data_IF_507212503265
#
_entry.id   IF_507212503265
#
_cell.length_a   1.000
_cell.length_b   1.000
_cell.length_c   1.000
_cell.angle_alpha   90.00
_cell.angle_beta   90.00
_cell.angle_gamma   90.00
#
_symmetry.space_group_name_H-M   'P 1'
#
loop_
_entity.id
_entity.type
_entity.pdbx_description
1 polymer ?
#
# COMPACT_ATOMS: atom_id res chain seq x y z
N UNK A 1 -29.40 60.49 13.62
CA UNK A 1 -29.20 59.64 12.65
C UNK A 1 -28.28 59.85 11.43
N UNK A 2 -27.10 59.06 12.04
CA UNK A 2 -25.82 59.61 10.77
C UNK A 2 -25.04 60.27 11.62
N UNK A 3 -23.90 60.01 12.20
CA UNK A 3 -22.50 60.57 12.50
C UNK A 3 -21.20 59.23 12.49
N UNK A 4 -20.42 59.28 11.76
CA UNK A 4 -19.04 58.57 11.85
C UNK A 4 -18.58 57.50 12.74
N UNK A 5 -17.75 56.47 12.23
CA UNK A 5 -16.10 56.28 11.99
C UNK A 5 -15.69 55.24 11.18
N UNK A 6 -15.13 55.37 10.86
CA UNK A 6 -14.35 54.28 9.37
C UNK A 6 -13.06 54.39 10.25
N UNK A 7 -13.01 52.76 10.89
CA UNK A 7 -11.78 52.02 11.68
C UNK A 7 -10.91 51.57 10.07
N UNK A 8 -9.91 52.36 9.90
CA UNK A 8 -8.87 51.96 8.98
C UNK A 8 -8.12 50.16 9.32
N UNK A 9 -8.39 49.30 8.63
CA UNK A 9 -7.75 48.24 8.36
C UNK A 9 -6.10 48.54 8.36
N UNK A 10 -5.56 48.15 9.37
CA UNK A 10 -3.97 48.45 9.73
C UNK A 10 -3.52 47.32 8.64
N UNK A 11 -2.36 47.35 7.77
CA UNK A 11 -1.90 46.45 6.89
C UNK A 11 -1.23 45.45 7.79
N UNK A 12 -1.83 43.68 7.85
CA UNK A 12 -0.88 43.05 8.29
C UNK A 12 0.51 42.39 7.42
N UNK A 13 1.60 43.74 7.76
CA UNK A 13 2.48 42.81 7.07
C UNK A 13 3.42 42.27 8.69
N UNK A 14 2.57 41.27 8.22
CA UNK A 14 3.22 40.11 9.12
C UNK A 14 3.74 39.43 8.28
N UNK A 15 5.61 39.59 8.46
CA UNK A 15 6.76 38.73 7.82
C UNK A 15 6.11 36.99 7.72
N UNK A 16 5.66 36.32 6.79
CA UNK A 16 5.70 35.41 6.51
C UNK A 16 6.82 34.69 6.42
N UNK A 17 6.94 33.53 7.27
CA UNK A 17 8.05 32.99 7.33
C UNK A 17 8.31 31.92 6.25
N UNK A 18 9.22 32.36 5.59
CA UNK A 18 9.36 31.33 4.10
C UNK A 18 9.85 29.85 5.18
N UNK A 19 8.80 28.88 5.76
CA UNK A 19 8.83 27.97 5.54
C UNK A 19 9.39 27.17 4.61
N UNK A 20 10.66 26.78 4.24
CA UNK A 20 11.10 25.88 2.90
C UNK A 20 9.81 25.12 2.76
N UNK A 21 8.59 24.91 1.35
CA UNK A 21 8.15 23.21 1.48
C UNK A 21 8.91 22.38 1.14
N UNK A 22 9.10 21.70 2.50
CA UNK A 22 9.98 20.65 2.51
C UNK A 22 8.81 19.66 1.53
N UNK A 23 9.08 19.08 0.80
CA UNK A 23 8.72 17.98 -0.17
C UNK A 23 8.55 16.61 0.85
N UNK A 24 7.61 15.90 0.86
CA UNK A 24 7.49 14.85 1.53
C UNK A 24 8.15 13.72 1.05
N UNK A 25 9.29 12.88 1.95
CA UNK A 25 10.20 11.98 1.72
C UNK A 25 10.35 11.16 0.29
N UNK A 26 8.49 10.65 0.50
CA UNK A 26 7.59 9.54 -0.77
C UNK A 26 7.99 10.24 -1.84
N UNK A 27 8.16 11.37 -2.09
CA UNK A 27 7.98 12.53 -3.67
C UNK A 27 9.64 12.65 -4.19
N UNK A 28 10.05 13.07 -2.70
CA UNK A 28 11.51 13.21 -2.73
C UNK A 28 12.56 12.31 -2.77
N UNK A 29 12.39 11.35 -2.68
CA UNK A 29 12.66 10.00 -2.79
C UNK A 29 12.21 9.18 -3.85
N UNK A 30 11.60 8.99 -4.48
CA UNK A 30 10.86 8.30 -5.90
C UNK A 30 11.75 8.29 -7.19
N UNK A 31 12.09 6.64 -6.71
CA UNK A 31 12.35 6.78 -8.17
C UNK A 31 12.91 7.42 -9.45
N UNK A 32 13.73 7.51 -10.16
CA UNK A 32 13.78 8.36 -11.60
C UNK A 32 13.92 7.04 -12.82
N UNK A 33 15.18 6.17 -12.32
CA UNK A 33 15.51 5.18 -13.29
C UNK A 33 14.82 3.79 -12.40
N UNK A 34 14.54 2.90 -13.41
CA UNK A 34 14.59 1.35 -13.10
C UNK A 34 15.61 0.86 -12.43
N UNK A 35 16.71 1.14 -12.14
CA UNK A 35 17.42 0.26 -11.40
C UNK A 35 17.37 0.93 -10.13
N UNK A 36 16.80 1.96 -9.94
CA UNK A 36 16.21 2.40 -8.45
C UNK A 36 15.16 1.78 -7.62
N UNK A 37 14.93 0.96 -8.40
CA UNK A 37 12.99 0.37 -7.99
C UNK A 37 13.61 -0.70 -7.54
N UNK A 38 13.10 -1.12 -5.89
CA UNK A 38 13.84 -2.24 -5.16
C UNK A 38 12.22 -3.11 -5.52
N UNK A 39 12.55 -4.33 -5.05
CA UNK A 39 11.73 -5.27 -5.32
C UNK A 39 11.32 -5.78 -6.86
N UNK A 40 10.30 -7.36 -6.80
CA UNK A 40 9.86 -7.94 -7.60
C UNK A 40 11.14 -7.61 -9.39
N UNK A 41 12.52 -8.43 -8.81
CA UNK A 41 13.96 -8.00 -9.89
C UNK A 41 12.87 -8.62 -11.03
N UNK A 42 12.58 -10.03 -11.49
CA UNK A 42 12.27 -10.65 -12.52
C UNK A 42 11.80 -10.01 -13.34
N UNK A 43 10.42 -8.98 -12.76
CA UNK A 43 9.37 -7.95 -13.80
C UNK A 43 10.47 -6.90 -14.08
N UNK A 44 11.00 -6.08 -12.99
CA UNK A 44 12.19 -4.95 -13.58
C UNK A 44 13.25 -5.42 -14.54
N UNK A 45 13.57 -6.49 -14.60
CA UNK A 45 14.29 -7.28 -15.69
C UNK A 45 14.20 -6.93 -16.87
N UNK A 46 12.60 -7.85 -16.87
CA UNK A 46 11.63 -7.98 -18.30
C UNK A 46 11.51 -6.56 -19.00
N UNK A 47 11.13 -5.25 -17.57
CA UNK A 47 11.13 -3.87 -18.18
C UNK A 47 12.01 -3.52 -18.38
N UNK A 48 13.45 -3.54 -18.22
CA UNK A 48 15.06 -2.98 -18.83
C UNK A 48 14.64 -3.75 -20.35
N UNK A 49 14.40 -5.00 -20.76
CA UNK A 49 14.46 -5.21 -22.15
C UNK A 49 13.71 -4.90 -22.69
N UNK A 50 12.71 -4.49 -22.48
CA UNK A 50 11.66 -3.39 -22.92
C UNK A 50 12.26 -2.40 -23.40
N UNK A 51 12.68 -1.51 -22.42
CA UNK A 51 13.18 -0.17 -22.04
C UNK A 51 14.22 -0.01 -23.69
N UNK A 52 15.05 -1.38 -23.97
CA UNK A 52 16.28 -1.34 -24.66
C UNK A 52 15.90 -1.76 -26.34
N UNK A 53 14.77 -2.64 -26.20
CA UNK A 53 14.38 -3.09 -27.65
C UNK A 53 12.84 -1.93 -28.00
N UNK A 54 12.47 -0.50 -27.45
CA UNK A 54 11.84 0.14 -27.58
C UNK A 54 10.36 -0.60 -28.17
N UNK A 55 10.08 -1.85 -28.22
CA UNK A 55 9.24 -2.16 -28.93
C UNK A 55 8.05 -2.67 -27.31
N UNK A 56 7.53 -1.76 -26.67
CA UNK A 56 7.16 -1.60 -25.41
C UNK A 56 5.28 -2.67 -25.96
N UNK A 57 5.05 -3.66 -25.02
CA UNK A 57 3.53 -4.04 -25.47
C UNK A 57 2.56 -2.82 -24.64
N UNK A 58 0.79 -3.40 -24.91
CA UNK A 58 0.47 -2.99 -24.40
C UNK A 58 0.68 -3.54 -22.49
N UNK A 59 0.48 -2.59 -21.27
CA UNK A 59 1.04 -3.38 -20.19
C UNK A 59 0.24 -3.57 -19.07
N UNK A 60 -0.47 -4.26 -18.23
CA UNK A 60 -1.12 -4.06 -17.15
C UNK A 60 -0.35 -4.40 -15.88
N UNK A 61 -0.10 -3.47 -15.27
CA UNK A 61 0.77 -3.92 -13.85
C UNK A 61 -0.29 -3.70 -13.13
N UNK A 62 -0.51 -5.32 -12.24
CA UNK A 62 -1.55 -5.42 -11.37
C UNK A 62 -0.71 -5.90 -9.97
N UNK A 63 -1.48 -5.89 -8.96
CA UNK A 63 -0.85 -6.69 -7.82
C UNK A 63 -1.03 -8.04 -7.74
N UNK A 64 -0.54 -9.28 -7.71
CA UNK A 64 -0.55 -10.56 -7.88
C UNK A 64 -1.71 -10.66 -6.87
N UNK A 65 -2.37 -11.57 -6.55
CA UNK A 65 -2.96 -12.22 -5.87
C UNK A 65 -2.46 -12.85 -4.69
N UNK A 66 -2.24 -12.70 -3.09
CA UNK A 66 -1.85 -13.66 -2.16
C UNK A 66 -1.61 -15.12 -2.61
N UNK A 67 -0.27 -15.55 -2.68
CA UNK A 67 0.05 -16.88 -2.79
C UNK A 67 -1.21 -18.08 -2.39
N UNK A 68 -1.95 -17.26 -1.07
CA UNK A 68 -2.98 -18.43 -0.27
C UNK A 68 -4.33 -17.64 -0.66
N UNK A 69 -5.21 -18.07 -0.79
CA UNK A 69 -6.73 -17.83 -1.12
C UNK A 69 -7.40 -17.14 0.48
N UNK A 70 -7.25 -17.93 0.84
CA UNK A 70 -7.89 -17.94 2.35
C UNK A 70 -7.61 -16.39 3.33
N UNK A 71 -5.97 -16.30 3.33
CA UNK A 71 -5.36 -15.07 3.67
C UNK A 71 -6.16 -13.74 2.90
N UNK A 72 -6.09 -14.22 1.34
CA UNK A 72 -6.80 -12.56 0.57
C UNK A 72 -7.95 -12.30 1.21
N UNK A 73 -8.88 -13.34 2.09
CA UNK A 73 -10.06 -12.93 2.72
C UNK A 73 -9.89 -12.47 3.89
N UNK A 74 -9.49 -12.86 4.58
CA UNK A 74 -8.44 -12.65 6.02
C UNK A 74 -8.03 -11.17 6.15
N UNK A 75 -7.20 -10.53 5.23
CA UNK A 75 -6.85 -9.21 4.71
C UNK A 75 -7.73 -8.17 4.96
N UNK A 76 -9.08 -8.19 5.05
CA UNK A 76 -10.27 -7.24 5.09
C UNK A 76 -9.50 -5.95 4.63
N UNK A 77 -8.42 -5.33 4.02
CA UNK A 77 -8.50 -4.15 2.78
C UNK A 77 -8.36 -4.99 1.69
N UNK A 78 -9.43 -4.70 0.98
CA UNK A 78 -8.97 -5.45 -0.51
C UNK A 78 -9.10 -3.68 -1.01
N UNK A 79 -8.69 -3.03 -0.67
CA UNK A 79 -8.07 -1.83 -1.55
C UNK A 79 -6.28 -2.73 -1.66
N UNK A 80 -5.81 -2.94 -2.66
CA UNK A 80 -5.30 -3.71 -3.34
C UNK A 80 -3.56 -2.54 -2.69
N UNK A 81 -2.28 -3.46 -2.32
CA UNK A 81 -1.07 -3.10 -1.52
C UNK A 81 -0.51 -1.13 -2.10
N UNK A 82 -0.89 -0.42 -1.67
CA UNK A 82 -0.38 1.08 -2.15
C UNK A 82 0.53 0.43 -2.19
N UNK A 83 1.84 1.43 -2.85
CA UNK A 83 3.54 1.72 -2.00
C UNK A 83 4.38 0.79 -3.17
N UNK A 84 4.05 -0.40 -3.64
CA UNK A 84 4.77 -1.89 -4.37
C UNK A 84 5.30 -1.16 -5.52
N UNK A 85 5.88 0.35 -5.56
CA UNK A 85 6.14 0.86 -6.79
C UNK A 85 5.58 0.43 -8.25
N UNK A 86 4.56 0.30 -8.21
CA UNK A 86 3.82 0.30 -9.83
C UNK A 86 3.55 1.54 -10.91
N UNK A 87 3.26 2.38 -10.18
CA UNK A 87 3.50 3.75 -10.66
C UNK A 87 4.57 4.26 -10.86
N UNK A 88 5.73 4.22 -10.13
CA UNK A 88 6.93 4.82 -10.55
C UNK A 88 7.69 3.73 -11.45
N UNK A 89 7.34 2.17 -11.56
CA UNK A 89 7.44 2.02 -12.87
C UNK A 89 7.06 2.06 -14.05
N UNK A 90 6.14 2.55 -14.50
CA UNK A 90 5.27 2.88 -15.68
C UNK A 90 6.03 4.26 -15.57
N UNK A 91 6.58 5.36 -15.36
CA UNK A 91 6.70 6.21 -15.64
C UNK A 91 8.42 6.34 -15.61
N UNK A 92 9.32 5.65 -14.79
CA UNK A 92 10.61 5.29 -15.38
C UNK A 92 10.65 4.40 -16.09
N UNK A 93 9.68 3.33 -16.53
CA UNK A 93 9.96 2.64 -18.10
C UNK A 93 9.72 4.09 -19.05
N UNK A 94 8.43 5.08 -19.23
CA UNK A 94 8.02 5.92 -20.18
C UNK A 94 9.37 7.10 -20.18
N UNK A 95 9.94 7.31 -19.02
CA UNK A 95 10.95 8.49 -18.78
C UNK A 95 12.40 7.51 -19.86
N UNK A 96 12.75 6.98 -19.64
CA UNK A 96 13.82 5.53 -20.24
C UNK A 96 13.49 5.37 -22.01
N UNK A 97 12.29 5.30 -22.57
CA UNK A 97 11.70 5.16 -23.63
C UNK A 97 11.62 6.39 -24.26
N UNK A 98 11.12 7.19 -23.85
CA UNK A 98 10.76 8.98 -24.82
C UNK A 98 11.96 9.37 -24.09
N UNK A 99 12.49 9.43 -23.26
CA UNK A 99 13.67 10.62 -23.02
C UNK A 99 12.68 12.14 -23.10
N UNK A 100 13.52 12.69 -23.66
CA UNK A 100 13.12 14.56 -23.59
C UNK A 100 11.60 14.23 -24.14
N UNK A 101 11.58 13.57 -25.15
CA UNK A 101 10.20 13.29 -25.66
C UNK A 101 8.94 13.14 -24.95
N UNK A 102 9.07 13.01 -23.48
CA UNK A 102 8.40 12.59 -22.02
C UNK A 102 7.29 13.21 -22.00
N UNK A 103 7.35 14.57 -22.15
CA UNK A 103 6.29 15.52 -22.30
C UNK A 103 5.04 15.52 -23.35
N UNK A 104 5.52 15.20 -24.11
CA UNK A 104 4.70 15.04 -25.78
C UNK A 104 3.99 14.03 -25.62
N UNK A 105 4.91 13.03 -25.25
CA UNK A 105 4.49 11.14 -25.76
C UNK A 105 3.56 10.69 -24.79
N UNK A 106 3.86 10.99 -23.24
CA UNK A 106 3.07 10.56 -22.75
C UNK A 106 1.55 11.36 -22.15
N UNK A 107 0.33 10.37 -22.06
CA UNK A 107 -0.81 11.07 -21.43
C UNK A 107 -0.84 10.55 -20.20
N UNK A 108 -0.95 10.93 -19.25
CA UNK A 108 -0.93 9.96 -17.57
C UNK A 108 -2.71 10.53 -17.22
N UNK A 109 -3.21 9.86 -17.02
CA UNK A 109 -5.10 9.80 -16.30
C UNK A 109 -4.96 9.58 -14.81
N UNK A 110 -5.00 9.57 -13.93
CA UNK A 110 -5.87 9.31 -13.15
C UNK A 110 -7.32 9.32 -12.94
N UNK A 111 -7.47 7.78 -13.37
CA UNK A 111 -8.52 7.22 -13.21
C UNK A 111 -10.02 7.50 -12.18
N UNK A 112 -9.37 7.61 -11.14
CA UNK A 112 -10.38 8.54 -10.11
C UNK A 112 -10.96 9.79 -10.51
N UNK A 113 -10.01 10.34 -11.03
CA UNK A 113 -10.77 11.83 -11.23
C UNK A 113 -11.32 12.01 -12.60
N UNK A 114 -10.65 11.38 -13.77
CA UNK A 114 -11.65 11.65 -14.91
C UNK A 114 -12.20 9.93 -15.15
N UNK A 115 -13.08 10.31 -14.50
CA UNK A 115 -13.69 8.70 -14.55
C UNK A 115 -14.90 8.61 -16.00
N UNK A 116 -15.08 9.91 -16.52
CA UNK A 116 -15.95 10.05 -17.37
C UNK A 116 -15.62 8.84 -18.94
N UNK A 117 -16.77 8.21 -19.42
CA UNK A 117 -16.58 7.87 -20.77
C UNK A 117 -16.10 8.44 -21.29
N UNK A 118 -16.56 10.39 -21.60
CA UNK A 118 -16.75 10.69 -22.22
C UNK A 118 -15.10 11.24 -22.71
N UNK A 119 -13.93 11.60 -21.00
CA UNK A 119 -12.97 11.63 -21.73
C UNK A 119 -11.84 10.77 -22.33
N UNK A 120 -12.20 9.42 -21.91
CA UNK A 120 -11.87 7.94 -22.86
C UNK A 120 -12.27 8.38 -24.22
N UNK A 121 -13.52 8.73 -24.63
CA UNK A 121 -13.63 8.80 -25.77
C UNK A 121 -12.97 10.17 -26.69
N UNK A 122 -12.63 11.11 -26.06
CA UNK A 122 -12.43 12.32 -26.49
C UNK A 122 -10.89 12.81 -25.99
N UNK A 123 -10.14 12.87 -25.09
CA UNK A 123 -8.99 13.03 -24.60
C UNK A 123 -7.78 11.66 -25.19
N UNK A 124 -8.53 11.04 -24.46
CA UNK A 124 -7.54 9.70 -24.79
C UNK A 124 -7.26 9.09 -26.36
N UNK A 125 -8.81 9.34 -27.28
CA UNK A 125 -8.52 9.23 -28.74
C UNK A 125 -8.24 10.43 -29.51
N UNK A 126 -8.05 11.45 -29.18
CA UNK A 126 -7.40 12.46 -29.40
C UNK A 126 -6.09 12.69 -29.35
N UNK A 127 -5.36 12.35 -27.86
CA UNK A 127 -4.01 12.00 -27.72
C UNK A 127 -3.81 10.87 -28.82
N UNK A 128 -4.43 9.39 -28.82
CA UNK A 128 -3.87 8.70 -29.74
C UNK A 128 -4.02 9.30 -31.28
N UNK A 129 -4.30 10.07 -31.79
CA UNK A 129 -4.79 11.00 -32.96
C UNK A 129 -3.79 11.64 -33.13
N UNK A 130 -3.17 12.13 -32.07
CA UNK A 130 -1.80 13.39 -32.80
C UNK A 130 -0.74 12.79 -33.29
N UNK A 131 -0.37 13.08 -34.10
CA UNK A 131 0.83 12.35 -34.48
C UNK A 131 2.45 13.68 -33.33
N UNK A 132 3.22 12.63 -33.38
CA UNK A 132 4.42 12.70 -32.72
C UNK A 132 5.27 12.38 -33.45
N UNK A 133 6.16 13.23 -33.22
CA UNK A 133 7.67 12.55 -34.03
C UNK A 133 8.27 12.19 -32.87
N UNK A 134 8.65 10.75 -32.98
CA UNK A 134 9.32 9.87 -32.27
C UNK A 134 10.55 9.37 -33.12
N UNK A 135 11.02 8.61 -32.04
CA UNK A 135 12.80 8.07 -32.85
C UNK A 135 11.74 6.76 -33.21
N UNK A 136 12.75 5.90 -33.70
CA UNK A 136 12.51 4.31 -34.59
C UNK A 136 12.27 3.89 -33.93
N UNK A 137 11.20 2.90 -33.57
CA UNK A 137 10.75 1.82 -32.70
C UNK A 137 9.89 2.38 -31.34
N UNK A 138 9.91 3.42 -31.06
CA UNK A 138 8.98 4.57 -29.63
C UNK A 138 7.76 4.80 -30.37
N UNK A 139 6.70 4.34 -29.59
CA UNK A 139 5.50 4.57 -29.08
C UNK A 139 4.76 5.63 -28.42
N UNK A 140 3.99 6.07 -28.74
CA UNK A 140 3.15 7.47 -27.48
C UNK A 140 2.84 5.94 -26.05
N UNK A 141 2.46 6.60 -24.90
CA UNK A 141 2.29 5.89 -23.50
C UNK A 141 1.51 6.45 -23.18
N UNK A 142 0.09 5.89 -22.86
CA UNK A 142 -0.84 6.05 -22.25
C UNK A 142 -0.86 5.74 -20.73
N UNK A 143 -0.70 6.47 -20.15
CA UNK A 143 -0.63 5.72 -18.43
C UNK A 143 -2.40 6.22 -17.94
N UNK A 144 -2.59 4.96 -17.16
CA UNK A 144 -4.05 4.86 -17.06
C UNK A 144 -3.64 4.67 -15.11
N UNK A 145 -3.79 5.37 -14.26
CA UNK A 145 -3.37 4.72 -12.97
C UNK A 145 -4.51 4.48 -12.10
N UNK A 146 -4.90 3.68 -11.67
CA UNK A 146 -6.11 3.02 -10.79
C UNK A 146 -7.43 2.80 -11.66
N UNK A 147 -6.90 2.14 -13.01
CA UNK A 147 -7.64 1.72 -14.01
C UNK A 147 -8.53 0.30 -13.44
N UNK A 148 -8.78 0.22 -12.41
CA UNK A 148 -10.10 -0.51 -11.52
C UNK A 148 -10.99 0.06 -11.00
N UNK A 149 -10.73 1.31 -10.60
CA UNK A 149 -11.73 2.35 -10.85
C UNK A 149 -13.15 2.97 -11.85
N UNK A 150 -12.32 2.57 -12.92
CA UNK A 150 -12.80 2.67 -14.61
C UNK A 150 -14.05 2.07 -14.36
N UNK A 151 -15.33 2.47 -14.79
CA UNK A 151 -16.54 1.67 -15.28
C UNK A 151 -16.46 0.77 -16.52
N UNK A 152 -16.97 -0.19 -16.35
CA UNK A 152 -17.11 -1.13 -17.76
C UNK A 152 -17.43 -0.07 -19.42
N UNK A 153 -18.62 0.78 -19.02
CA UNK A 153 -19.13 1.17 -20.49
C UNK A 153 -17.57 1.91 -21.00
N UNK A 154 -16.52 2.42 -20.25
CA UNK A 154 -15.25 3.34 -20.13
C UNK A 154 -14.55 2.12 -21.03
N UNK A 155 -14.08 1.06 -20.07
CA UNK A 155 -13.25 0.08 -20.47
C UNK A 155 -13.68 -0.62 -22.13
N UNK A 156 -14.90 -0.66 -22.32
CA UNK A 156 -15.19 -0.63 -23.97
C UNK A 156 -14.71 0.09 -24.46
N UNK A 157 -15.06 1.67 -24.57
CA UNK A 157 -14.97 2.17 -25.22
C UNK A 157 -13.12 2.59 -25.20
N UNK A 158 -12.28 2.45 -24.55
CA UNK A 158 -10.91 2.18 -24.55
C UNK A 158 -10.44 0.89 -25.45
N UNK A 159 -10.79 -0.44 -25.19
CA UNK A 159 -10.77 -1.59 -26.23
C UNK A 159 -10.34 -1.00 -28.20
N UNK A 160 -11.70 -0.16 -28.59
CA UNK A 160 -11.05 -0.22 -30.12
C UNK A 160 -10.45 0.89 -29.73
N UNK A 161 -10.55 1.91 -29.14
CA UNK A 161 -9.12 2.83 -29.32
C UNK A 161 -8.16 2.16 -29.31
N UNK A 162 -7.51 0.71 -28.43
CA UNK A 162 -6.10 0.34 -27.92
C UNK A 162 -6.19 -0.12 -29.80
N UNK A 163 -7.07 -1.08 -30.20
CA UNK A 163 -7.23 -1.93 -31.26
C UNK A 163 -6.55 -0.76 -32.38
N UNK A 164 -7.34 -0.02 -32.59
CA UNK A 164 -6.89 0.89 -33.95
C UNK A 164 -5.75 1.27 -33.75
N UNK A 165 -4.79 2.04 -32.63
CA UNK A 165 -3.85 3.36 -32.23
C UNK A 165 -2.81 1.96 -32.20
N UNK A 166 -2.64 0.92 -31.48
CA UNK A 166 -1.83 0.12 -31.43
C UNK A 166 -0.30 0.26 -32.11
N UNK A 167 -0.37 0.79 -33.19
CA UNK A 167 0.81 0.88 -34.01
C UNK A 167 1.41 2.67 -33.70
N UNK A 168 1.01 3.12 -33.16
CA UNK A 168 1.25 4.53 -32.86
C UNK A 168 1.47 4.79 -31.23
N UNK A 169 0.46 4.07 -30.61
CA UNK A 169 0.03 4.72 -29.08
C UNK A 169 -0.07 3.19 -28.54
N UNK A 170 0.73 3.14 -27.15
CA UNK A 170 0.76 2.04 -26.17
C UNK A 170 0.45 2.22 -24.77
N UNK A 171 -0.71 1.62 -23.91
CA UNK A 171 -1.13 1.59 -22.75
C UNK A 171 -0.81 0.86 -21.58
N UNK A 172 -0.61 1.58 -20.51
CA UNK A 172 -0.03 1.13 -19.68
C UNK A 172 -1.17 1.28 -18.26
N UNK A 173 -1.55 0.33 -18.17
CA UNK A 173 -2.48 0.13 -16.91
C UNK A 173 -1.79 0.18 -15.86
N UNK A 174 -2.14 0.50 -14.63
CA UNK A 174 -1.81 0.74 -13.07
C UNK A 174 -2.67 -0.21 -12.72
N UNK A 175 -2.82 -0.89 -11.89
CA UNK A 175 -4.63 -1.70 -11.35
C UNK A 175 -4.06 -2.22 -9.83
N UNK A 176 -5.16 -1.94 -8.87
CA UNK A 176 -5.09 -3.11 -7.87
C UNK A 176 -5.36 -4.33 -7.66
N UNK A 177 -6.64 -4.11 -8.37
CA UNK A 177 -7.50 -5.78 -8.61
C UNK A 177 -7.04 -5.98 -10.56
N UNK A 178 -6.44 -7.08 -10.92
CA UNK A 178 -6.62 -7.25 -12.54
C UNK A 178 -8.41 -7.55 -12.54
N UNK A 179 -8.92 -8.60 -11.44
CA UNK A 179 -10.23 -8.90 -12.11
C UNK A 179 -11.34 -7.79 -12.25
N UNK A 180 -10.75 -6.50 -11.87
CA UNK A 180 -11.86 -5.52 -12.41
C UNK A 180 -12.02 -4.82 -13.80
N UNK A 181 -10.90 -5.28 -14.20
CA UNK A 181 -10.89 -4.94 -15.62
C UNK A 181 -11.08 -5.90 -16.48
N UNK A 182 -11.96 -5.60 -17.79
CA UNK A 182 -12.60 -6.68 -18.87
C UNK A 182 -11.82 -7.54 -19.37
N UNK A 183 -12.25 -8.28 -19.71
CA UNK A 183 -11.17 -9.72 -20.21
C UNK A 183 -10.42 -9.42 -21.98
N UNK A 184 -11.43 -8.58 -22.85
CA UNK A 184 -11.13 -8.09 -23.93
C UNK A 184 -9.88 -7.03 -23.85
N UNK A 185 -9.67 -6.33 -23.12
CA UNK A 185 -7.94 -5.43 -21.95
C UNK A 185 -7.39 -6.62 -22.02
N UNK A 186 -7.63 -7.65 -20.99
CA UNK A 186 -6.54 -7.92 -20.63
C UNK A 186 -5.73 -8.95 -21.43
N UNK A 187 -6.57 -9.77 -22.55
CA UNK A 187 -6.10 -10.29 -23.92
C UNK A 187 -5.15 -9.43 -24.87
N UNK A 188 -5.29 -8.30 -24.47
CA UNK A 188 -4.49 -7.73 -25.64
C UNK A 188 -2.94 -6.86 -24.59
N UNK A 189 -3.24 -7.05 -23.43
CA UNK A 189 -2.17 -6.93 -22.65
C UNK A 189 -0.71 -7.67 -22.57
N UNK A 190 0.21 -6.81 -21.92
CA UNK A 190 1.06 -8.10 -21.12
C UNK A 190 0.56 -8.14 -19.19
N UNK A 191 0.28 -8.83 -18.87
CA UNK A 191 0.30 -9.16 -17.21
C UNK A 191 1.12 -8.89 -16.53
N UNK A 192 1.90 -8.14 -16.03
CA UNK A 192 3.02 -8.15 -15.05
C UNK A 192 2.15 -8.12 -13.65
N UNK A 193 2.71 -8.81 -13.21
CA UNK A 193 1.85 -9.22 -11.88
C UNK A 193 3.46 -8.56 -10.37
N UNK A 194 2.96 -7.70 -9.41
CA UNK A 194 3.87 -7.44 -8.68
C UNK A 194 3.73 -7.75 -7.13
N UNK A 195 4.84 -8.30 -6.79
CA UNK A 195 4.36 -9.19 -5.37
C UNK A 195 4.57 -7.94 -4.32
N UNK A 196 4.42 -8.09 -3.19
CA UNK A 196 4.78 -7.49 -1.54
C UNK A 196 6.46 -7.38 -1.72
N UNK A 197 6.83 -6.02 -1.52
CA UNK A 197 8.19 -5.89 -0.99
C UNK A 197 8.78 -7.21 -0.19
N UNK A 198 9.76 -7.73 -0.16
CA UNK A 198 10.56 -8.22 1.13
C UNK A 198 10.75 -7.44 1.99
N UNK A 199 10.68 -8.05 3.37
CA UNK A 199 11.54 -7.19 4.80
C UNK A 199 12.85 -6.52 4.04
N UNK A 200 13.80 -7.08 3.84
CA UNK A 200 15.03 -6.76 3.33
C UNK A 200 15.40 -5.88 2.28
N UNK A 201 14.72 -6.07 1.01
CA UNK A 201 14.04 -5.22 0.62
C UNK A 201 13.96 -3.49 0.76
N UNK A 202 12.89 -3.53 1.73
CA UNK A 202 12.50 -2.59 2.57
C UNK A 202 13.41 -2.14 3.47
N UNK A 203 14.17 -3.00 3.98
CA UNK A 203 15.44 -2.44 4.63
C UNK A 203 16.18 -1.51 4.31
N UNK A 204 17.02 -2.15 3.09
CA UNK A 204 18.10 -1.45 1.93
C UNK A 204 17.54 -0.21 1.48
N UNK A 205 16.52 0.22 1.29
CA UNK A 205 16.03 1.21 1.13
C UNK A 205 15.77 2.42 2.42
N UNK A 206 15.36 1.92 3.11
CA UNK A 206 15.60 2.77 4.32
C UNK A 206 16.43 3.29 4.95
N UNK A 207 17.85 1.96 4.82
CA UNK A 207 19.01 2.86 4.91
C UNK A 207 19.61 3.43 3.85
N UNK A 208 19.34 3.65 2.88
CA UNK A 208 20.03 4.26 1.44
C UNK A 208 19.05 5.92 2.12
N UNK A 209 18.04 5.88 2.44
CA UNK A 209 17.12 7.15 3.22
C UNK A 209 17.81 7.76 4.17
N UNK A 210 17.99 6.82 5.22
CA UNK A 210 18.88 7.39 6.48
C UNK A 210 20.14 7.88 6.06
N UNK A 211 21.05 7.64 5.26
CA UNK A 211 22.43 8.02 5.27
C UNK A 211 22.30 9.12 4.13
N UNK A 212 21.43 9.41 3.09
CA UNK A 212 21.18 10.91 3.00
C UNK A 212 20.46 12.02 3.41
N UNK A 213 19.72 11.51 4.77
CA UNK A 213 18.77 12.32 5.65
C UNK A 213 19.79 12.53 6.80
N UNK A 214 20.68 11.80 6.93
CA UNK A 214 21.61 11.89 8.41
C UNK A 214 20.85 11.06 9.55
N UNK A 215 19.80 10.42 9.58
CA UNK A 215 19.00 10.41 10.65
C UNK A 215 19.52 9.33 11.67
N UNK A 216 19.43 9.81 12.69
CA UNK A 216 19.78 8.52 13.88
C UNK A 216 18.77 7.77 13.97
N UNK A 217 19.41 6.48 14.13
CA UNK A 217 18.15 5.83 13.78
C UNK A 217 18.42 4.14 15.11
N UNK A 218 17.54 3.13 15.75
CA UNK A 218 18.15 1.96 16.16
C UNK A 218 17.44 0.71 15.35
N UNK A 219 18.58 -0.35 15.83
CA UNK A 219 17.79 -1.66 14.82
C UNK A 219 16.46 -1.82 15.23
N UNK A 220 16.06 -1.83 16.39
CA UNK A 220 14.78 -1.96 17.27
C UNK A 220 13.77 -1.37 15.78
N UNK A 221 14.03 0.17 15.93
CA UNK A 221 13.48 0.68 15.30
C UNK A 221 13.17 0.70 13.66
N UNK A 222 14.01 0.09 12.75
CA UNK A 222 14.19 -0.29 11.46
C UNK A 222 13.09 -1.74 11.67
N UNK A 223 13.34 -2.25 12.19
CA UNK A 223 12.60 -3.48 12.31
C UNK A 223 10.73 -3.20 12.51
N UNK A 224 10.70 -2.34 14.10
CA UNK A 224 9.43 -2.00 13.73
C UNK A 224 8.70 -1.01 12.55
N UNK A 225 9.50 0.13 12.10
CA UNK A 225 9.06 0.26 10.77
C UNK A 225 9.04 -0.80 9.44
N UNK A 226 9.89 -1.97 9.50
CA UNK A 226 9.33 -2.73 8.61
C UNK A 226 8.04 -3.86 8.83
N UNK A 227 8.01 -3.83 10.34
CA UNK A 227 6.35 -4.51 10.76
C UNK A 227 5.26 -3.64 10.69
N UNK A 228 5.65 -2.51 10.57
CA UNK A 228 4.33 -1.63 10.50
C UNK A 228 4.12 -1.38 8.98
N UNK A 229 4.42 -1.49 8.31
CA UNK A 229 4.43 -0.98 6.98
C UNK A 229 4.08 -2.26 5.85
N UNK A 230 3.99 -3.69 6.30
CA UNK A 230 3.58 -4.72 5.86
C UNK A 230 3.88 -4.77 4.13
N UNK A 231 4.80 -4.34 4.12
CA UNK A 231 5.45 -4.74 2.32
C UNK A 231 4.99 -3.27 1.75
N UNK A 232 4.95 -2.60 2.24
CA UNK A 232 4.56 -1.24 1.53
C UNK A 232 5.32 0.16 1.45
N UNK A 233 6.07 0.05 0.86
CA UNK A 233 7.41 0.68 0.90
C UNK A 233 6.90 2.66 1.23
N UNK A 234 5.83 3.16 0.87
CA UNK A 234 5.18 4.49 0.89
C UNK A 234 4.95 4.89 2.50
N UNK A 235 4.08 3.84 3.03
CA UNK A 235 3.89 3.64 3.65
C UNK A 235 5.11 3.57 5.15
N UNK A 236 6.24 2.94 4.51
CA UNK A 236 7.72 2.56 5.80
C UNK A 236 8.52 3.90 5.74
N UNK A 237 8.51 4.87 4.12
CA UNK A 237 9.24 6.52 4.27
C UNK A 237 8.51 7.28 5.04
N UNK A 238 6.97 7.23 4.91
CA UNK A 238 6.00 8.25 5.66
C UNK A 238 6.21 7.58 6.94
N UNK A 239 6.19 6.71 7.81
CA UNK A 239 6.23 6.29 9.25
C UNK A 239 7.86 6.71 9.36
N UNK A 240 8.79 6.34 8.79
CA UNK A 240 10.48 6.70 8.93
C UNK A 240 10.20 8.56 9.04
N UNK A 241 9.50 9.48 8.16
CA UNK A 241 9.87 10.74 8.21
C UNK A 241 9.35 11.24 9.52
N UNK A 242 7.84 10.49 10.01
CA UNK A 242 6.92 11.53 10.94
C UNK A 242 7.50 10.59 12.39
N UNK A 243 8.28 9.59 12.52
CA UNK A 243 9.13 9.68 13.60
C UNK A 243 10.37 10.69 13.97
N UNK A 244 11.00 10.73 12.43
CA UNK A 244 12.17 11.77 12.68
C UNK A 244 11.62 13.01 12.96
N UNK A 245 10.85 13.48 12.11
CA UNK A 245 10.20 15.05 12.41
C UNK A 245 9.67 14.92 13.91
N UNK A 246 9.13 14.07 14.51
CA UNK A 246 8.05 13.94 15.90
C UNK A 246 9.63 14.18 16.80
N UNK A 247 10.36 13.19 16.65
CA UNK A 247 11.91 12.42 18.15
C UNK A 247 12.97 12.78 17.73
N UNK A 248 13.44 13.10 16.66
CA UNK A 248 14.62 12.92 15.77
C UNK A 248 15.18 11.55 16.20
N UNK A 249 14.77 10.90 16.66
CA UNK A 249 15.65 9.63 16.57
C UNK A 249 14.45 8.45 16.70
N UNK A 250 14.74 7.35 15.90
CA UNK A 250 14.15 6.07 15.28
C UNK A 250 14.57 5.03 16.48
N UNK A 251 13.54 5.26 17.51
CA UNK A 251 13.49 3.85 18.46
C UNK A 251 12.38 2.97 18.29
N UNK A 252 12.07 1.59 17.86
CA UNK A 252 10.89 0.66 18.47
C UNK A 252 9.82 1.96 18.82
N UNK A 253 9.97 2.47 20.05
CA UNK A 253 8.92 2.61 20.96
C UNK A 253 8.50 4.06 20.35
N UNK A 254 9.30 4.75 19.83
CA UNK A 254 9.14 5.79 18.80
C UNK A 254 8.19 5.63 17.72
N UNK A 255 8.31 4.40 16.71
CA UNK A 255 7.72 4.17 16.02
C UNK A 255 6.49 3.51 15.90
N UNK A 256 6.06 3.09 17.50
CA UNK A 256 4.81 2.34 17.29
C UNK A 256 4.02 3.05 18.17
N UNK A 257 4.71 4.66 19.15
CA UNK A 257 3.75 6.22 19.22
C UNK A 257 3.19 6.62 18.26
N UNK A 258 3.86 6.77 17.38
CA UNK A 258 3.94 7.15 15.82
C UNK A 258 2.89 6.69 14.81
N UNK A 259 2.75 5.51 14.76
CA UNK A 259 1.96 4.90 14.28
C UNK A 259 0.55 4.23 14.84
N UNK A 260 1.14 4.04 16.20
CA UNK A 260 -0.75 4.16 17.41
C UNK A 260 -0.86 2.39 16.87
N UNK A 261 -0.14 1.76 16.92
CA UNK A 261 -0.32 0.17 16.75
C UNK A 261 -0.02 -0.04 18.00
N UNK A 262 -0.75 -0.81 18.96
CA UNK A 262 -0.25 -1.74 20.04
C UNK A 262 0.75 -2.44 19.90
N UNK A 263 1.80 -2.44 20.89
CA UNK A 263 2.76 -2.99 20.70
C UNK A 263 3.00 -4.44 20.59
N UNK A 264 4.26 -4.97 19.53
CA UNK A 264 3.70 -6.95 19.50
C UNK A 264 4.06 -7.30 20.61
N UNK A 265 4.94 -6.87 21.89
CA UNK A 265 5.49 -7.50 23.21
C UNK A 265 4.10 -7.57 23.55
N UNK A 266 3.06 -7.11 23.92
CA UNK A 266 1.89 -7.00 24.63
C UNK A 266 1.37 -7.77 24.25
N UNK A 267 0.59 -8.23 22.88
CA UNK A 267 0.20 -8.95 22.24
C UNK A 267 0.70 -10.53 22.15
N UNK A 268 2.40 -10.36 22.12
CA UNK A 268 3.11 -11.83 22.24
C UNK A 268 2.57 -12.11 24.07
N UNK A 269 2.41 -11.52 25.03
CA UNK A 269 2.25 -11.63 26.71
C UNK A 269 0.58 -12.43 26.34
N UNK A 270 -0.02 -11.82 25.94
CA UNK A 270 -1.23 -12.37 25.28
C UNK A 270 -1.55 -13.91 24.82
N UNK A 271 -0.82 -14.07 23.76
CA UNK A 271 -0.75 -15.35 22.79
C UNK A 271 -0.23 -16.28 24.51
N UNK A 272 0.76 -15.63 24.49
CA UNK A 272 1.60 -16.74 25.87
C UNK A 272 0.71 -17.34 26.68
N UNK A 273 -0.10 -16.23 27.30
CA UNK A 273 -1.56 -16.52 28.34
C UNK A 273 -2.57 -17.41 27.85
N UNK A 274 -2.69 -17.09 26.59
CA UNK A 274 -3.44 -18.25 25.97
C UNK A 274 -2.45 -19.47 25.68
N UNK A 275 -1.78 -19.72 25.41
CA UNK A 275 -0.95 -21.25 25.20
C UNK A 275 -0.72 -21.65 27.22
N UNK A 276 -0.54 -20.77 27.71
CA UNK A 276 -0.52 -21.72 29.15
C UNK A 276 -2.30 -21.74 29.82
N UNK A 277 -3.50 -21.82 28.93
CA UNK A 277 -4.84 -21.52 29.16
C UNK A 277 -4.85 -20.74 30.28
N UNK A 278 -4.51 -19.43 30.58
CA UNK A 278 -4.86 -17.99 31.21
C UNK A 278 -5.67 -17.51 30.53
N UNK A 279 -6.75 -17.83 31.24
CA UNK A 279 -7.70 -16.62 30.71
C UNK A 279 -7.75 -15.38 31.46
N UNK A 280 -7.59 -14.98 32.39
CA UNK A 280 -7.54 -14.13 33.72
C UNK A 280 -6.57 -13.25 33.28
N UNK A 281 -5.55 -14.18 32.88
CA UNK A 281 -4.10 -12.94 32.93
C UNK A 281 -4.37 -12.61 30.94
N UNK A 282 -4.72 -12.95 29.99
CA UNK A 282 -4.51 -12.76 29.24
C UNK A 282 -6.16 -11.96 28.59
N UNK A 283 -7.35 -11.65 29.43
CA UNK A 283 -8.23 -10.89 29.68
C UNK A 283 -7.86 -9.54 30.06
N UNK A 284 -6.64 -9.36 31.05
CA UNK A 284 -6.31 -8.68 32.10
C UNK A 284 -4.91 -7.20 30.94
N UNK A 285 -4.35 -8.39 29.90
CA UNK A 285 -3.44 -7.68 29.36
C UNK A 285 -4.92 -7.12 27.90
N UNK A 286 -5.25 -7.42 27.50
CA UNK A 286 -6.91 -7.51 26.49
C UNK A 286 -7.23 -5.90 27.60
N UNK A 287 -7.56 -5.92 28.29
CA UNK A 287 -8.28 -4.35 29.10
C UNK A 287 -7.34 -3.80 28.81
N UNK A 288 -5.50 -4.05 29.61
CA UNK A 288 -5.01 -3.09 29.30
C UNK A 288 -4.89 -1.90 27.73
N UNK A 289 -4.81 -2.65 26.68
CA UNK A 289 -5.10 -2.71 25.37
C UNK A 289 -5.90 -1.92 25.28
N UNK A 290 -7.13 -2.07 25.63
CA UNK A 290 -8.34 -1.51 25.62
C UNK A 290 -9.02 -0.20 26.26
N UNK A 291 -8.21 -0.15 27.16
CA UNK A 291 -7.99 1.02 28.35
C UNK A 291 -7.25 2.32 27.78
N UNK A 292 -6.53 1.66 27.04
CA UNK A 292 -5.18 2.63 25.97
C UNK A 292 -6.11 3.32 24.82
N UNK A 293 -7.22 2.79 24.41
CA UNK A 293 -8.36 3.55 22.96
C UNK A 293 -7.85 2.48 22.22
N UNK A 294 -7.14 1.30 21.97
CA UNK A 294 -7.05 0.86 20.52
C UNK A 294 -8.49 0.15 20.66
N UNK A 295 -8.69 0.30 18.85
CA UNK A 295 -9.81 0.51 18.30
C UNK A 295 -9.36 -1.28 18.04
N UNK A 296 -10.74 -2.29 18.71
CA UNK A 296 -10.53 -3.44 18.26
C UNK A 296 -10.65 -3.81 17.02
N UNK A 297 -10.48 -3.40 15.68
CA UNK A 297 -10.00 -3.82 14.77
C UNK A 297 -8.07 -3.78 14.77
N UNK A 298 -7.59 -3.10 15.23
CA UNK A 298 -6.31 -3.05 15.82
C UNK A 298 -5.88 -3.47 15.92
N UNK A 299 -6.25 -3.99 17.10
CA UNK A 299 -6.24 -5.25 17.98
C UNK A 299 -5.62 -6.83 17.80
N UNK A 300 -7.22 -6.89 16.80
CA UNK A 300 -7.24 -8.05 16.21
C UNK A 300 -6.28 -8.34 14.89
N UNK A 301 -5.54 -7.32 14.15
CA UNK A 301 -5.02 -7.07 13.34
C UNK A 301 -3.25 -7.37 13.77
N UNK A 302 -2.98 -7.03 14.48
CA UNK A 302 -1.72 -7.18 15.63
C UNK A 302 -1.53 -8.52 15.88
N UNK A 303 -2.87 -8.89 16.76
CA UNK A 303 -3.10 -10.36 17.26
C UNK A 303 -2.58 -11.17 16.06
N UNK A 304 -3.30 -11.05 15.05
CA UNK A 304 -3.40 -12.04 13.61
C UNK A 304 -1.78 -12.13 13.34
N UNK A 305 -1.11 -11.22 13.21
CA UNK A 305 0.06 -10.78 12.67
C UNK A 305 1.24 -11.55 13.72
N UNK A 306 1.08 -11.25 14.89
CA UNK A 306 1.92 -11.36 16.17
C UNK A 306 2.01 -13.34 15.78
N UNK A 307 0.68 -13.81 15.56
CA UNK A 307 0.34 -15.34 15.38
C UNK A 307 1.05 -15.41 14.47
N UNK A 308 1.19 -15.13 13.12
CA UNK A 308 1.85 -15.63 12.08
C UNK A 308 3.34 -15.47 12.42
N UNK A 309 3.63 -14.76 13.09
CA UNK A 309 5.33 -14.73 13.11
C UNK A 309 5.62 -15.77 14.72
N UNK A 310 4.98 -15.95 15.45
CA UNK A 310 5.05 -16.55 16.39
C UNK A 310 5.79 -18.41 16.65
N UNK A 311 7.05 -18.48 16.51
CA UNK A 311 7.73 -19.62 16.04
C UNK A 311 7.35 -20.76 17.47
N UNK A 312 6.82 -20.31 18.60
CA UNK A 312 7.16 -21.48 20.16
C UNK A 312 5.73 -22.40 19.82
N UNK A 313 4.63 -22.43 18.68
CA UNK A 313 4.11 -22.76 18.49
C UNK A 313 4.10 -23.92 17.57
N UNK A 314 3.33 -25.09 17.49
CA UNK A 314 3.24 -25.85 16.31
C UNK A 314 2.23 -25.40 15.19
N UNK A 315 2.90 -25.74 13.47
CA UNK A 315 2.20 -25.61 12.51
C UNK A 315 0.65 -25.71 12.49
N UNK A 316 -0.23 -26.57 13.30
CA UNK A 316 -1.62 -27.04 13.27
C UNK A 316 -2.17 -26.20 14.60
N UNK A 317 -1.72 -25.68 15.32
CA UNK A 317 -2.21 -24.65 16.47
C UNK A 317 -2.70 -23.39 16.25
N UNK A 318 -1.50 -23.23 15.23
CA UNK A 318 -0.99 -21.85 14.98
C UNK A 318 -2.06 -21.92 13.78
N UNK A 319 -2.40 -22.53 12.63
CA UNK A 319 -3.72 -22.58 11.51
C UNK A 319 -4.82 -22.22 12.30
N UNK A 320 -5.23 -23.03 14.07
CA UNK A 320 -6.54 -23.23 13.98
C UNK A 320 -6.65 -21.77 14.75
N UNK A 321 -5.60 -21.42 15.57
CA UNK A 321 -5.71 -19.73 16.17
C UNK A 321 -6.03 -18.65 14.95
N UNK A 322 -5.30 -19.49 13.62
CA UNK A 322 -5.80 -18.18 12.43
C UNK A 322 -6.66 -18.08 12.00
N UNK A 323 -7.59 -19.34 12.25
CA UNK A 323 -8.97 -19.71 11.93
C UNK A 323 -9.71 -19.00 12.33
N UNK A 324 -9.57 -19.18 13.83
CA UNK A 324 -10.51 -18.39 15.28
C UNK A 324 -10.29 -16.87 14.95
N UNK A 325 -9.36 -16.21 15.12
CA UNK A 325 -8.57 -14.98 14.81
C UNK A 325 -9.69 -14.51 13.66
N UNK A 326 -9.53 -15.25 12.41
CA UNK A 326 -10.77 -14.61 11.18
C UNK A 326 -11.57 -14.95 11.66
N UNK A 327 -12.46 -15.70 11.90
CA UNK A 327 -14.10 -15.50 12.33
C UNK A 327 -14.58 -14.19 13.04
N UNK A 328 -13.22 -14.02 14.30
CA UNK A 328 -13.81 -12.67 15.05
C UNK A 328 -13.15 -11.65 14.23
N UNK A 329 -12.34 -11.41 13.35
CA UNK A 329 -12.01 -10.44 12.33
C UNK A 329 -13.35 -10.17 11.50
N UNK A 330 -13.69 -11.36 10.58
CA UNK A 330 -14.87 -10.69 9.95
C UNK A 330 -16.46 -10.27 10.82
N UNK A 331 -16.58 -10.89 12.01
CA UNK A 331 -17.57 -10.32 12.48
C UNK A 331 -17.14 -8.93 13.18
N UNK A 332 -16.15 -8.38 13.76
CA UNK A 332 -15.65 -7.12 13.86
C UNK A 332 -16.15 -6.06 12.76
N UNK A 333 -15.53 -6.57 11.03
CA UNK A 333 -15.86 -6.11 10.29
C UNK A 333 -17.47 -6.02 9.74
N UNK A 334 -17.81 -6.53 10.39
CA UNK A 334 -19.86 -6.62 9.84
C UNK A 334 -20.07 -5.59 11.15
N UNK A 335 -19.28 -5.04 12.01
CA UNK A 335 -19.66 -3.60 12.84
C UNK A 335 -19.78 -4.22 14.41
N UNK A 336 -19.33 -5.57 14.92
CA UNK A 336 -20.04 -5.86 16.07
C UNK A 336 -18.69 -5.94 16.61
N UNK A 337 -17.79 -4.51 16.81
CA UNK A 337 -16.51 -4.17 17.31
C UNK A 337 -16.30 -4.24 18.66
N UNK A 338 -17.20 -5.12 19.46
CA UNK A 338 -17.41 -5.07 21.01
C UNK A 338 -16.04 -5.90 21.81
N UNK A 339 -15.39 -5.21 23.05
CA UNK A 339 -14.82 -6.37 24.17
C UNK A 339 -15.31 -7.51 24.31
N UNK A 340 -16.44 -7.94 24.00
CA UNK A 340 -16.71 -9.15 24.18
C UNK A 340 -16.55 -10.09 23.37
N UNK A 341 -16.45 -9.40 22.32
CA UNK A 341 -16.65 -10.40 20.99
C UNK A 341 -14.70 -10.93 20.62
N UNK A 342 -13.93 -9.65 21.59
CA UNK A 342 -12.29 -9.73 21.29
C UNK A 342 -12.36 -10.71 23.06
N UNK A 343 -13.05 -10.70 24.30
CA UNK A 343 -12.92 -11.68 25.07
C UNK A 343 -13.30 -13.16 25.03
N UNK A 344 -14.44 -13.01 23.69
CA UNK A 344 -14.86 -14.16 23.01
C UNK A 344 -13.76 -15.19 22.47
N UNK A 345 -13.04 -14.34 21.79
CA UNK A 345 -11.65 -14.60 20.65
C UNK A 345 -10.97 -15.25 22.11
N UNK A 346 -10.61 -14.67 22.75
CA UNK A 346 -9.41 -15.20 23.95
C UNK A 346 -10.26 -16.49 24.50
N UNK A 347 -11.15 -16.77 25.19
CA UNK A 347 -11.06 -17.58 25.29
C UNK A 347 -11.37 -19.21 25.06
N UNK A 348 -11.76 -18.90 23.36
CA UNK A 348 -11.66 -19.99 22.33
C UNK A 348 -10.50 -20.16 22.19
N UNK A 349 -9.47 -19.47 22.37
CA UNK A 349 -7.95 -19.49 21.85
C UNK A 349 -7.45 -19.89 23.32
N UNK A 350 -7.96 -20.20 24.52
CA UNK A 350 -7.31 -20.72 25.62
C UNK A 350 -8.31 -22.32 25.17
N UNK A 351 -9.49 -22.51 24.84
CA UNK A 351 -10.11 -23.56 25.04
C UNK A 351 -9.83 -24.99 24.08
N UNK A 352 -8.74 -23.95 23.21
CA UNK A 352 -8.18 -25.26 22.04
C UNK A 352 -7.00 -26.11 22.79
N UNK A 353 -6.47 -25.25 24.04
CA UNK A 353 -5.23 -25.98 24.37
C UNK A 353 -5.63 -27.24 25.58
N UNK A 354 -7.04 -26.42 26.18
CA UNK A 354 -7.89 -27.22 27.15
C UNK A 354 -7.82 -28.48 26.89
N UNK A 355 -7.69 -29.54 27.83
CA UNK A 355 -7.87 -31.21 27.63
C UNK A 355 -9.69 -31.13 27.45
N UNK A 356 -10.28 -32.03 26.05
CA UNK A 356 -11.69 -32.06 25.80
C UNK A 356 -12.64 -33.03 26.85
N UNK A 357 -11.80 -33.79 27.67
CA UNK A 357 -12.32 -33.74 28.86
C UNK A 357 -13.11 -32.97 29.92
N UNK A 358 -12.30 -31.36 29.69
CA UNK A 358 -12.81 -30.54 31.07
C UNK A 358 -14.07 -29.81 30.34
N UNK A 359 -14.90 -30.38 29.28
CA UNK A 359 -15.87 -29.65 28.34
C UNK A 359 -16.90 -30.38 28.37
N UNK A 360 -17.27 -32.18 28.77
CA UNK A 360 -18.33 -32.23 28.53
C UNK A 360 -18.72 -32.38 29.90
N UNK A 361 -19.89 -31.66 29.78
CA UNK A 361 -21.14 -31.85 30.58
C UNK A 361 -21.93 -32.63 30.44
#
# INVERSE_FOLDING_TARGET
MASSSAKGKAPANGNATNLPYELPWVEKYRPHALDDIVGNTETIERLKVIAKDGNCPHIIISVGPPKHPFFARLMARPKGMPGIGKTTSIHCLAHQLLGDAYKEGVLELNASDERGIDVVRNKIKAFAQKKVTLPPGRHKIVILDEADSMTPGAQQALRRTMEIYANTTRFALACNMSNKIIEPIQSRCAILRYAKLRDTEILKRLLEICEMEKVQYNDDGLTALIFTSEGDMRQAINNLQSTNSGFSFVSGDNVFKVCDQPHPIIVQSIIRACLKSNIDDAMDKLNELWDQGYSAVDIIVTIFRVVKTFDEMPEYTKLEYIKEIGWTHMRILEGVGTLIQLGGLMARLCKMNMKPELFKV
#
